data_IF_218741592861
#
_entry.id   IF_218741592861
#
_cell.length_a   1.000
_cell.length_b   1.000
_cell.length_c   1.000
_cell.angle_alpha   90.00
_cell.angle_beta   90.00
_cell.angle_gamma   90.00
#
_symmetry.space_group_name_H-M   'P 1'
#
loop_
_entity.id
_entity.type
_entity.pdbx_description
1 polymer ?
#
# COMPACT_ATOMS: atom_id res chain seq x y z
N UNK A 1 -5.43 4.23 -28.92
CA UNK A 1 -4.73 3.02 -27.66
C UNK A 1 -3.96 3.96 -27.03
N UNK A 2 -2.34 5.01 -27.73
CA UNK A 2 -1.40 5.48 -26.80
C UNK A 2 -2.38 6.35 -26.03
N UNK A 3 -3.25 6.99 -25.99
CA UNK A 3 -4.47 8.21 -24.97
C UNK A 3 -4.82 7.40 -23.78
N UNK A 4 -5.28 6.13 -23.64
CA UNK A 4 -5.69 5.23 -22.57
C UNK A 4 -4.44 4.96 -22.08
N UNK A 5 -3.63 4.11 -22.41
CA UNK A 5 -2.09 4.40 -22.20
C UNK A 5 -1.74 5.28 -21.13
N UNK A 6 -1.57 6.51 -21.74
CA UNK A 6 -1.12 7.58 -20.71
C UNK A 6 -1.69 8.33 -20.13
N UNK A 7 -3.14 8.33 -20.44
CA UNK A 7 -4.18 8.25 -18.76
C UNK A 7 -3.87 7.33 -17.07
N UNK A 8 -3.86 6.25 -17.94
CA UNK A 8 -3.72 5.03 -17.13
C UNK A 8 -2.44 5.69 -16.25
N UNK A 9 -1.28 5.91 -16.73
CA UNK A 9 -0.14 6.32 -16.24
C UNK A 9 -0.23 7.41 -15.30
N UNK A 10 -1.22 8.48 -15.72
CA UNK A 10 -1.60 9.99 -15.16
C UNK A 10 -2.29 9.12 -13.97
N UNK A 11 -3.42 8.52 -13.99
CA UNK A 11 -4.24 7.96 -12.68
C UNK A 11 -2.75 7.47 -11.67
N UNK A 12 -2.46 6.38 -11.67
CA UNK A 12 -1.58 5.69 -11.31
C UNK A 12 -0.16 6.46 -10.59
N UNK A 13 0.59 7.93 -10.95
CA UNK A 13 0.98 8.54 -10.39
C UNK A 13 0.72 9.62 -9.36
N UNK A 14 -0.51 10.04 -9.81
CA UNK A 14 -1.47 10.64 -8.86
C UNK A 14 -2.33 9.60 -7.92
N UNK A 15 -2.20 8.66 -8.01
CA UNK A 15 -2.88 8.20 -7.10
C UNK A 15 -1.89 7.60 -6.24
N UNK A 16 -0.51 6.85 -6.73
CA UNK A 16 0.70 7.18 -5.48
C UNK A 16 0.97 7.90 -5.09
N UNK A 17 1.00 8.99 -4.99
CA UNK A 17 1.27 10.27 -4.58
C UNK A 17 0.36 10.92 -3.18
N UNK A 18 -1.43 10.44 -3.87
CA UNK A 18 -2.12 10.68 -2.69
C UNK A 18 -2.33 9.27 -1.80
N UNK A 19 -2.43 8.03 -2.15
CA UNK A 19 -1.89 6.87 -0.77
C UNK A 19 -0.75 7.28 -0.37
N UNK A 20 0.33 8.01 -0.73
CA UNK A 20 1.76 7.92 -0.12
C UNK A 20 1.40 8.69 0.81
N UNK A 21 0.38 10.17 0.62
CA UNK A 21 0.38 11.08 1.66
C UNK A 21 -0.31 11.17 2.36
N UNK A 22 -1.42 10.16 1.75
CA UNK A 22 -2.25 9.76 2.97
C UNK A 22 -1.93 8.70 3.82
N UNK A 23 -0.87 7.97 3.70
CA UNK A 23 -0.46 6.59 4.67
C UNK A 23 0.71 7.62 5.89
N UNK A 24 1.26 8.69 5.02
CA UNK A 24 2.26 9.18 6.47
C UNK A 24 1.64 10.25 7.41
N UNK A 25 0.16 10.62 6.82
CA UNK A 25 -0.47 11.51 7.65
C UNK A 25 -1.69 10.88 8.67
N UNK A 26 -1.51 9.29 7.96
CA UNK A 26 -2.18 8.40 9.19
C UNK A 26 -1.02 8.06 10.04
N UNK A 27 -0.06 7.49 9.65
CA UNK A 27 0.80 7.11 10.64
C UNK A 27 1.57 8.35 11.13
N UNK A 28 1.60 9.29 11.36
CA UNK A 28 1.72 10.61 11.70
C UNK A 28 0.64 10.70 12.72
N UNK A 29 -0.27 10.64 12.74
CA UNK A 29 -1.65 10.75 13.66
C UNK A 29 -1.53 9.90 14.70
N UNK A 30 -1.18 8.36 14.01
CA UNK A 30 -1.29 7.11 14.92
C UNK A 30 -0.27 7.35 16.22
N UNK A 31 1.12 7.90 15.50
CA UNK A 31 2.16 7.76 16.40
C UNK A 31 1.71 9.29 17.29
N UNK A 32 1.27 10.41 17.28
CA UNK A 32 0.74 11.49 18.15
C UNK A 32 -0.56 10.85 19.02
N UNK A 33 -0.98 9.99 18.30
CA UNK A 33 -2.25 9.00 19.38
C UNK A 33 -1.63 8.73 20.37
N UNK A 34 -0.63 7.28 20.01
CA UNK A 34 -0.24 6.20 20.82
C UNK A 34 0.85 6.79 21.69
N UNK A 35 1.50 8.37 21.88
CA UNK A 35 2.35 9.10 22.69
C UNK A 35 1.53 9.55 23.33
N UNK A 36 0.41 10.32 22.80
CA UNK A 36 -0.30 10.90 24.25
C UNK A 36 -1.20 9.98 25.50
N UNK A 37 -1.63 8.68 24.51
CA UNK A 37 -1.97 7.84 25.28
C UNK A 37 -0.69 6.39 26.09
N UNK A 38 0.38 6.72 25.99
CA UNK A 38 1.58 5.76 26.47
C UNK A 38 1.36 5.51 27.67
N UNK A 39 1.33 6.53 28.58
CA UNK A 39 1.08 5.79 30.18
C UNK A 39 -0.39 5.09 30.33
N UNK A 40 -1.08 5.34 29.93
CA UNK A 40 -2.62 4.57 29.89
C UNK A 40 -2.16 3.18 29.32
N UNK A 41 -1.63 3.21 28.05
CA UNK A 41 -1.04 1.90 27.71
C UNK A 41 -0.17 1.25 28.47
N UNK A 42 0.68 1.87 29.23
CA UNK A 42 1.77 1.32 30.13
C UNK A 42 0.71 0.61 31.55
N UNK A 43 -0.08 1.64 32.05
CA UNK A 43 -1.38 0.70 32.59
C UNK A 43 -2.00 -0.61 32.79
N UNK A 44 -2.48 -0.58 31.21
CA UNK A 44 -3.03 -1.70 30.84
C UNK A 44 -2.69 -2.56 30.42
N UNK A 45 -1.35 -2.79 30.04
CA UNK A 45 -0.30 -3.78 29.51
C UNK A 45 0.51 -3.74 30.34
N UNK A 46 0.84 -3.31 31.81
CA UNK A 46 1.72 -4.04 33.01
C UNK A 46 2.15 -5.37 33.20
N UNK A 47 1.08 -6.27 32.93
CA UNK A 47 1.11 -7.80 33.49
C UNK A 47 1.33 -8.12 31.59
N UNK A 48 1.72 -7.75 30.30
CA UNK A 48 2.06 -8.63 29.96
C UNK A 48 3.03 -7.63 28.95
N UNK A 49 3.77 -6.76 29.37
CA UNK A 49 5.04 -6.43 28.90
C UNK A 49 6.03 -5.70 30.16
N UNK A 50 7.23 -6.51 29.78
CA UNK A 50 8.55 -6.07 31.35
C UNK A 50 8.81 -4.84 30.99
N UNK A 51 8.81 -4.12 31.75
CA UNK A 51 9.75 -2.67 31.95
C UNK A 51 10.53 -2.07 30.21
N UNK A 52 11.23 -3.07 30.30
CA UNK A 52 12.56 -3.32 28.99
C UNK A 52 11.47 -3.12 27.66
N UNK A 53 11.28 -3.93 27.67
CA UNK A 53 9.97 -3.97 26.20
C UNK A 53 8.97 -2.92 25.86
N UNK A 54 8.28 -2.35 26.84
CA UNK A 54 7.93 -0.72 26.94
C UNK A 54 9.12 0.00 26.92
N UNK A 55 10.08 -0.01 27.21
CA UNK A 55 11.13 1.35 27.07
C UNK A 55 11.61 1.43 25.67
N UNK A 56 11.56 0.02 24.91
CA UNK A 56 11.74 -0.40 23.98
C UNK A 56 10.74 0.25 22.95
N UNK A 57 9.47 0.08 23.03
CA UNK A 57 8.33 0.62 22.28
C UNK A 57 7.88 1.87 22.37
N UNK A 58 8.58 2.71 23.20
CA UNK A 58 8.74 4.20 23.73
C UNK A 58 9.50 4.59 22.42
N UNK A 59 10.75 3.81 22.76
CA UNK A 59 12.12 4.60 21.70
C UNK A 59 11.44 4.43 20.41
N UNK A 60 10.95 3.10 20.26
CA UNK A 60 10.77 3.09 18.54
C UNK A 60 9.70 4.27 18.23
N UNK A 61 8.48 4.67 18.86
CA UNK A 61 7.46 5.72 18.53
C UNK A 61 8.14 6.78 18.50
N UNK A 62 9.55 7.18 19.18
CA UNK A 62 10.12 8.59 19.26
C UNK A 62 10.84 8.47 17.88
N UNK A 63 11.51 7.50 17.85
CA UNK A 63 12.25 7.51 16.57
C UNK A 63 11.61 7.09 15.09
N UNK A 64 10.51 7.12 15.31
CA UNK A 64 9.71 6.78 13.98
C UNK A 64 8.92 8.76 14.11
N UNK A 65 8.58 9.16 15.19
CA UNK A 65 8.50 10.47 14.93
C UNK A 65 9.65 11.55 14.56
N UNK A 66 10.76 11.19 14.96
CA UNK A 66 12.15 11.88 14.65
C UNK A 66 12.07 12.02 13.29
N UNK A 67 11.82 10.72 12.56
CA UNK A 67 12.03 10.37 11.25
C UNK A 67 10.86 10.82 10.14
N UNK A 68 9.68 10.87 10.95
CA UNK A 68 8.47 11.78 10.08
C UNK A 68 8.23 13.57 10.24
N UNK A 69 9.58 13.46 11.42
CA UNK A 69 9.34 15.25 11.31
C UNK A 69 10.70 15.79 11.12
N UNK A 70 11.84 14.54 10.61
CA UNK A 70 12.75 15.61 10.44
C UNK A 70 12.47 16.57 8.72
N UNK A 71 13.24 17.25 8.80
CA UNK A 71 13.29 18.20 7.27
C UNK A 71 13.15 17.32 5.67
N UNK A 72 13.76 16.44 5.92
CA UNK A 72 13.86 15.28 4.18
C UNK A 72 12.46 14.95 4.43
N UNK A 73 11.43 15.18 5.02
CA UNK A 73 10.37 14.26 4.40
C UNK A 73 9.99 14.19 3.58
N UNK A 74 10.15 15.55 2.15
CA UNK A 74 10.35 15.58 1.32
C UNK A 74 10.66 14.58 0.48
N UNK A 75 12.07 14.36 0.82
CA UNK A 75 12.48 13.16 0.56
C UNK A 75 12.51 12.15 0.90
N UNK A 76 12.07 11.74 1.68
CA UNK A 76 11.05 10.52 1.90
C UNK A 76 9.85 10.17 1.30
N UNK A 77 9.01 11.31 1.60
CA UNK A 77 7.84 10.48 0.41
C UNK A 77 8.43 10.59 -1.04
N UNK A 78 9.66 11.09 -1.69
CA UNK A 78 10.05 10.84 -3.30
C UNK A 78 10.75 9.12 -2.68
N UNK A 79 11.17 9.12 -1.78
CA UNK A 79 11.66 7.77 -1.75
C UNK A 79 10.80 6.59 -1.52
N UNK A 80 9.81 7.20 -0.83
CA UNK A 80 8.65 6.19 -1.13
C UNK A 80 7.77 5.50 -1.89
N UNK A 81 7.55 7.27 -2.88
CA UNK A 81 6.60 6.86 -3.67
C UNK A 81 7.37 5.77 -4.89
N UNK A 82 9.06 6.40 -5.29
CA UNK A 82 9.84 5.77 -6.21
C UNK A 82 10.03 3.79 -5.67
N UNK A 83 10.03 3.73 -4.43
CA UNK A 83 10.08 2.29 -4.15
C UNK A 83 8.72 1.62 -3.85
N UNK A 84 7.68 2.33 -4.16
CA UNK A 84 6.12 1.56 -4.33
C UNK A 84 6.01 1.49 -6.08
N UNK A 85 6.96 2.01 -6.78
CA UNK A 85 6.91 2.15 -8.20
C UNK A 85 7.61 1.17 -8.82
N UNK A 86 8.65 0.71 -8.21
CA UNK A 86 9.44 -0.43 -8.21
C UNK A 86 9.21 -1.65 -7.97
N UNK A 87 8.66 -1.73 -6.16
CA UNK A 87 7.93 -2.89 -5.87
C UNK A 87 6.60 -2.91 -7.36
N UNK A 88 5.57 -2.36 -7.36
CA UNK A 88 4.63 -2.70 -8.59
C UNK A 88 5.21 -3.22 -9.67
N UNK A 89 6.35 -2.69 -10.62
CA UNK A 89 6.91 -3.45 -11.06
C UNK A 89 7.41 -4.96 -11.29
N UNK A 90 8.47 -4.88 -10.40
CA UNK A 90 8.38 -6.49 -9.66
C UNK A 90 7.34 -7.46 -9.63
N UNK A 91 6.31 -7.07 -8.75
CA UNK A 91 4.85 -7.51 -8.76
C UNK A 91 4.26 -7.91 -10.13
N UNK A 92 4.41 -6.88 -11.33
CA UNK A 92 3.66 -7.24 -12.05
C UNK A 92 4.78 -7.82 -13.58
N UNK A 93 5.59 -8.13 -13.05
CA UNK A 93 6.79 -9.60 -14.10
C UNK A 93 6.53 -10.50 -12.85
N UNK A 94 6.60 -10.84 -11.73
CA UNK A 94 6.22 -11.54 -10.90
C UNK A 94 4.92 -12.51 -11.45
N UNK A 95 3.26 -11.57 -12.06
CA UNK A 95 2.29 -11.67 -12.27
C UNK A 95 2.19 -12.41 -13.89
N UNK A 96 3.61 -11.34 -14.33
CA UNK A 96 3.69 -12.08 -16.06
C UNK A 96 4.26 -13.72 -16.14
N UNK A 97 4.91 -13.92 -15.40
CA UNK A 97 5.76 -15.19 -15.24
C UNK A 97 4.79 -16.16 -14.50
N UNK A 98 3.70 -15.89 -14.00
CA UNK A 98 2.66 -16.79 -13.37
C UNK A 98 2.13 -17.51 -14.75
N UNK A 99 1.33 -16.04 -14.90
CA UNK A 99 0.50 -16.22 -16.11
C UNK A 99 0.74 -16.46 -17.10
N UNK A 100 2.67 -16.47 -17.61
CA UNK A 100 2.92 -17.31 -18.75
C UNK A 100 3.16 -18.90 -18.35
N UNK A 101 4.07 -18.83 -17.17
CA UNK A 101 4.50 -20.52 -17.10
C UNK A 101 3.49 -21.32 -16.34
N UNK A 102 2.62 -20.83 -15.57
CA UNK A 102 1.85 -21.41 -14.79
C UNK A 102 0.57 -21.58 -15.39
N UNK A 103 0.16 -20.48 -15.82
CA UNK A 103 -1.34 -20.49 -16.71
C UNK A 103 -1.48 -20.48 -18.04
N UNK A 104 -0.16 -20.63 -18.48
CA UNK A 104 -0.01 -20.84 -20.29
C UNK A 104 -0.37 -19.99 -20.50
N UNK A 105 -0.88 -18.62 -20.15
CA UNK A 105 -1.54 -17.73 -20.94
C UNK A 105 -0.76 -16.58 -21.90
N UNK A 106 -0.98 -15.87 -22.76
CA UNK A 106 0.15 -14.90 -23.06
C UNK A 106 -0.17 -13.62 -22.87
N UNK A 107 0.54 -13.50 -21.91
CA UNK A 107 0.36 -11.78 -21.00
C UNK A 107 1.03 -11.16 -22.01
N UNK A 108 0.35 -9.65 -21.95
CA UNK A 108 0.96 -8.87 -23.02
C UNK A 108 1.49 -7.52 -22.04
N UNK A 109 2.34 -7.53 -21.49
CA UNK A 109 3.03 -6.18 -20.21
C UNK A 109 2.69 -5.01 -20.52
N UNK A 110 2.28 -4.58 -21.58
CA UNK A 110 1.47 -3.45 -21.79
C UNK A 110 -0.12 -3.36 -21.41
N UNK A 111 -0.91 -4.41 -21.13
CA UNK A 111 -2.03 -4.93 -20.50
C UNK A 111 -2.42 -5.13 -19.41
N UNK A 112 -1.18 -5.29 -18.90
CA UNK A 112 -0.88 -5.81 -17.44
C UNK A 112 -0.15 -4.49 -16.54
N UNK A 113 0.61 -3.58 -17.22
CA UNK A 113 0.32 -1.92 -16.85
C UNK A 113 -0.41 -1.70 -17.00
N UNK A 114 -1.74 -1.62 -17.45
CA UNK A 114 -2.80 -0.43 -18.04
C UNK A 114 -3.81 -1.21 -17.12
N UNK A 115 -3.80 -2.77 -16.82
CA UNK A 115 -4.72 -3.38 -15.88
C UNK A 115 -4.35 -2.65 -14.22
N UNK A 116 -3.14 -2.79 -14.24
CA UNK A 116 -2.67 -2.42 -12.61
C UNK A 116 -3.17 -0.72 -12.67
N UNK A 117 -3.15 0.20 -13.68
CA UNK A 117 -2.92 1.54 -13.59
C UNK A 117 -4.46 1.80 -13.55
N UNK A 118 -5.09 1.70 -14.11
CA UNK A 118 -6.44 1.46 -14.10
C UNK A 118 -7.33 0.89 -12.54
N UNK A 119 -6.89 -0.12 -12.10
CA UNK A 119 -7.29 -0.65 -10.76
C UNK A 119 -6.94 0.13 -9.64
N UNK A 120 -6.03 1.19 -9.94
CA UNK A 120 -5.57 2.15 -8.85
C UNK A 120 -6.48 3.31 -8.77
N UNK A 121 -7.63 3.19 -9.83
CA UNK A 121 -8.46 4.70 -9.54
C UNK A 121 -9.49 4.92 -8.42
N UNK A 122 -9.51 3.57 -7.85
CA UNK A 122 -10.37 3.88 -6.53
C UNK A 122 -9.19 4.53 -5.46
N UNK A 123 -7.98 4.74 -4.98
CA UNK A 123 -7.19 5.11 -4.55
C UNK A 123 -7.29 6.57 -4.59
N UNK A 124 -8.21 7.25 -5.58
CA UNK A 124 -8.49 8.62 -5.43
C UNK A 124 -9.62 8.91 -4.39
N UNK A 125 -10.27 8.01 -4.28
CA UNK A 125 -11.23 8.18 -3.04
C UNK A 125 -10.68 8.48 -1.50
N UNK A 126 -8.89 8.30 -2.15
CA UNK A 126 -8.26 8.49 -0.31
C UNK A 126 -8.13 9.60 0.01
N UNK A 127 -8.36 10.65 -1.43
CA UNK A 127 -8.38 12.12 -1.15
C UNK A 127 -9.46 12.24 -0.12
N UNK A 128 -10.26 12.45 0.40
CA UNK A 128 -11.07 12.57 1.93
C UNK A 128 -9.89 12.24 3.41
N UNK A 129 -9.54 11.02 3.47
CA UNK A 129 -8.84 10.89 4.21
C UNK A 129 -7.64 11.84 4.37
N UNK A 130 -7.66 12.90 3.75
CA UNK A 130 -6.15 13.94 4.01
C UNK A 130 -6.68 15.14 4.80
N UNK A 131 -8.42 15.31 4.94
CA UNK A 131 -8.96 16.35 5.36
C UNK A 131 -9.40 15.96 6.94
N UNK A 132 -9.66 14.32 7.20
CA UNK A 132 -10.44 13.84 8.41
C UNK A 132 -9.60 13.55 9.45
N UNK A 133 -9.88 14.20 10.52
CA UNK A 133 -9.32 14.43 11.50
C UNK A 133 -9.45 12.82 12.53
N UNK A 134 -10.60 12.42 12.25
CA UNK A 134 -10.56 10.87 13.26
C UNK A 134 -9.66 9.57 12.33
N UNK A 135 -8.94 9.38 13.34
CA UNK A 135 -7.80 8.52 12.81
C UNK A 135 -8.82 7.29 12.67
N UNK A 136 -9.68 6.89 13.41
CA UNK A 136 -10.47 5.55 13.05
C UNK A 136 -11.37 5.50 11.64
N UNK A 137 -11.60 7.13 11.35
CA UNK A 137 -12.01 7.42 10.06
C UNK A 137 -11.70 7.21 8.56
N UNK A 138 -10.01 7.48 8.89
CA UNK A 138 -9.19 8.08 7.98
C UNK A 138 -8.46 6.34 7.60
N UNK A 139 -8.48 4.79 8.69
CA UNK A 139 -7.90 4.33 8.48
C UNK A 139 -8.63 3.22 8.04
N UNK A 140 -10.17 3.37 8.24
CA UNK A 140 -11.33 2.78 8.04
C UNK A 140 -11.74 3.05 6.32
N UNK A 141 -11.57 4.23 5.73
CA UNK A 141 -11.35 4.63 4.64
C UNK A 141 -10.37 4.22 3.73
N UNK A 142 -8.92 4.26 4.15
CA UNK A 142 -7.48 3.64 3.73
C UNK A 142 -8.08 2.29 3.31
N UNK A 143 -8.73 1.62 4.33
CA UNK A 143 -8.82 -0.07 4.15
C UNK A 143 -9.81 -0.61 2.78
N UNK A 144 -10.64 0.32 2.83
CA UNK A 144 -12.10 -0.17 2.05
C UNK A 144 -11.45 0.62 0.41
N UNK A 145 -10.78 1.75 0.33
CA UNK A 145 -9.86 1.79 -0.95
C UNK A 145 -9.13 0.77 -1.11
N UNK A 146 -8.15 0.59 -0.52
CA UNK A 146 -7.41 -0.97 -0.47
C UNK A 146 -8.01 -1.92 -0.98
N UNK A 147 -8.95 -2.71 -0.67
CA UNK A 147 -9.69 -3.95 -0.62
C UNK A 147 -10.52 -3.71 -1.82
N UNK A 148 -10.52 -2.57 -2.56
CA UNK A 148 -11.46 -1.81 -3.81
C UNK A 148 -10.71 -2.24 -4.71
N UNK A 149 -9.73 -1.75 -4.80
CA UNK A 149 -8.50 -1.53 -5.50
C UNK A 149 -8.16 -3.05 -5.76
N UNK A 150 -7.84 -3.87 -4.81
CA UNK A 150 -7.51 -5.29 -4.96
C UNK A 150 -8.07 -6.27 -6.04
N UNK A 151 -9.53 -5.50 -5.24
CA UNK A 151 -11.04 -6.67 -6.16
C UNK A 151 -10.77 -6.05 -8.07
N UNK A 152 -10.69 -4.78 -7.71
CA UNK A 152 -10.48 -4.18 -9.13
C UNK A 152 -9.40 -4.65 -10.32
N UNK A 153 -8.46 -4.65 -9.53
CA UNK A 153 -7.32 -5.80 -10.42
C UNK A 153 -7.23 -6.55 -10.64
N UNK A 154 -7.94 -7.42 -9.67
CA UNK A 154 -8.34 -9.01 -9.72
C UNK A 154 -9.58 -9.58 -10.66
N UNK A 155 -10.20 -8.61 -10.95
CA UNK A 155 -11.41 -8.23 -11.85
C UNK A 155 -10.97 -8.17 -13.16
N UNK A 156 -10.16 -6.96 -13.17
CA UNK A 156 -9.54 -6.95 -14.41
C UNK A 156 -8.56 -8.01 -15.35
N UNK A 157 -7.92 -8.50 -14.45
CA UNK A 157 -6.72 -9.57 -14.68
C UNK A 157 -8.02 -11.00 -15.24
N UNK A 158 -9.23 -11.15 -14.61
CA UNK A 158 -9.60 -11.98 -14.81
C UNK A 158 -10.23 -11.70 -16.43
N UNK A 159 -11.08 -10.95 -16.67
CA UNK A 159 -11.55 -10.45 -17.65
C UNK A 159 -10.52 -10.28 -19.30
N UNK A 160 -9.22 -9.97 -18.94
CA UNK A 160 -8.56 -9.89 -20.11
C UNK A 160 -7.54 -11.22 -20.31
N UNK A 161 -7.48 -12.07 -19.58
CA UNK A 161 -6.73 -13.41 -19.33
C UNK A 161 -7.88 -14.29 -19.38
N UNK A 162 -9.03 -14.51 -19.18
CA UNK A 162 -10.38 -15.41 -18.83
C UNK A 162 -10.03 -16.35 -17.70
N UNK A 163 -9.39 -15.49 -16.87
CA UNK A 163 -9.29 -16.54 -15.68
C UNK A 163 -10.17 -17.01 -14.78
N UNK A 164 -9.73 -18.13 -13.97
CA UNK A 164 -10.80 -18.76 -13.02
C UNK A 164 -10.53 -18.05 -11.92
N UNK A 165 -11.64 -17.80 -10.72
CA UNK A 165 -11.87 -16.96 -9.71
C UNK A 165 -10.40 -17.50 -8.92
N UNK A 166 -10.03 -18.86 -8.63
CA UNK A 166 -9.38 -19.87 -7.56
C UNK A 166 -7.83 -19.18 -8.42
N UNK A 167 -7.56 -19.07 -9.45
CA UNK A 167 -6.47 -18.52 -10.57
C UNK A 167 -6.10 -17.05 -9.99
N UNK A 168 -7.27 -16.59 -10.07
CA UNK A 168 -7.31 -14.84 -9.70
C UNK A 168 -6.57 -14.52 -8.28
N UNK A 169 -7.00 -15.45 -7.21
CA UNK A 169 -6.73 -15.08 -5.78
C UNK A 169 -5.45 -15.86 -5.49
N UNK A 170 -4.84 -16.86 -6.38
CA UNK A 170 -3.41 -17.30 -6.46
C UNK A 170 -2.27 -16.17 -6.63
N UNK A 171 -3.13 -15.55 -7.96
CA UNK A 171 -2.16 -14.44 -7.89
C UNK A 171 -1.97 -13.55 -7.39
N UNK A 172 -3.43 -12.98 -6.47
CA UNK A 172 -3.31 -11.81 -5.66
C UNK A 172 -2.32 -12.48 -4.19
N UNK A 173 -2.57 -13.40 -3.71
CA UNK A 173 -1.55 -14.11 -2.76
C UNK A 173 -0.28 -14.09 -2.96
N UNK A 174 0.06 -14.39 -3.95
CA UNK A 174 1.50 -15.01 -4.94
C UNK A 174 2.26 -13.30 -5.09
N UNK A 175 1.40 -12.33 -5.29
CA UNK A 175 1.70 -10.86 -5.57
C UNK A 175 1.87 -10.39 -4.06
N UNK A 176 0.75 -10.68 -2.97
CA UNK A 176 1.42 -10.45 -1.31
C UNK A 176 2.41 -11.25 -0.87
N UNK A 177 2.77 -11.82 -1.30
CA UNK A 177 4.02 -12.86 -0.61
C UNK A 177 5.14 -12.11 -1.48
N UNK A 178 5.52 -12.35 -2.69
CA UNK A 178 6.43 -11.63 -3.34
C UNK A 178 6.80 -10.60 -2.81
N UNK A 179 5.95 -9.53 -3.09
CA UNK A 179 5.94 -8.43 -2.02
C UNK A 179 6.81 -8.16 -1.01
N UNK A 180 6.07 -9.10 -0.26
CA UNK A 180 6.76 -9.03 1.52
C UNK A 180 7.96 -9.44 1.46
N UNK A 181 8.15 -10.31 0.86
CA UNK A 181 9.63 -11.02 0.96
C UNK A 181 11.01 -10.31 0.10
N UNK A 182 10.36 -9.54 -0.44
CA UNK A 182 11.20 -8.37 -1.44
C UNK A 182 11.42 -7.22 -0.67
N UNK A 183 10.60 -6.93 0.30
CA UNK A 183 10.39 -5.38 1.31
C UNK A 183 10.57 -5.66 2.11
N UNK A 184 11.27 -6.97 3.07
CA UNK A 184 11.79 -7.21 4.28
C UNK A 184 13.14 -7.18 4.05
N UNK A 185 14.00 -7.33 2.93
CA UNK A 185 15.31 -7.27 3.04
C UNK A 185 15.61 -5.89 2.94
#
# INVERSE_FOLDING_TARGET
QDGAFQKSIAIFVSTTILVTMSGFRFISGLLDYLQDNLILFQQEFQQEFSPEEFNLFQSLIEELQTFLNSSDTTTSLFSSAFSSLVATVIGLVIIYLILRFLFRKEPIPKDLLMINFFSSTPCLLVVPALFISSLFLQGFLILIVSIYSIVSFGSGLKQVYMLRNIEVILLIVSLTFGTSILGGA
#
